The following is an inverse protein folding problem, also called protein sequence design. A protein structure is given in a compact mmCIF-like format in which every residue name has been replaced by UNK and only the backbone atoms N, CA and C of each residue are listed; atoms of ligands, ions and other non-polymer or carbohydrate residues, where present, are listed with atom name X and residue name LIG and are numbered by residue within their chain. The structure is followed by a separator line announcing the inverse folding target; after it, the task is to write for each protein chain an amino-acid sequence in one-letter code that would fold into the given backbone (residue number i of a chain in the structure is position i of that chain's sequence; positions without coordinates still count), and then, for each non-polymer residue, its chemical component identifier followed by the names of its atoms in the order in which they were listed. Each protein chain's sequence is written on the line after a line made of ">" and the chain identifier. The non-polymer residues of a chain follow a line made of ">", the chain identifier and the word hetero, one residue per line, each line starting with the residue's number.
data_IF_990236797578
#
_entry.id   IF_990236797578
#
_cell.length_a   1.000
_cell.length_b   1.000
_cell.length_c   1.000
_cell.angle_alpha   90.00
_cell.angle_beta   90.00
_cell.angle_gamma   90.00
#
_symmetry.space_group_name_H-M   'P 1'
#
loop_
_entity.id
_entity.type
_entity.pdbx_description
1 polymer ?
#
# COMPACT_ATOMS: atom_id res chain seq x y z
N UNK A 1 39.25 -4.92 2.82
CA UNK A 1 39.92 -5.75 1.58
C UNK A 1 40.62 -4.76 0.57
N UNK A 2 39.89 -4.28 -0.36
CA UNK A 2 40.74 -3.64 -1.23
C UNK A 2 41.68 -2.39 -0.84
N UNK A 3 41.21 -1.43 -0.08
CA UNK A 3 42.30 -0.33 0.17
C UNK A 3 43.31 -0.65 1.65
N UNK A 4 43.23 -2.07 1.75
CA UNK A 4 44.29 -2.70 2.48
C UNK A 4 45.56 -3.65 1.94
N UNK A 5 44.82 -3.63 0.45
CA UNK A 5 45.91 -4.71 -0.41
C UNK A 5 45.57 -6.16 0.05
N UNK A 6 44.32 -6.85 0.52
CA UNK A 6 43.74 -7.74 1.04
C UNK A 6 42.81 -8.21 0.28
N UNK A 7 42.89 -9.41 -0.14
CA UNK A 7 41.90 -10.06 -1.32
C UNK A 7 41.10 -10.84 -0.37
N UNK A 8 40.82 -11.44 0.68
CA UNK A 8 40.03 -11.95 1.39
C UNK A 8 39.78 -11.44 2.80
N UNK A 9 38.46 -11.48 3.20
CA UNK A 9 38.40 -10.79 4.72
C UNK A 9 37.14 -11.95 5.06
N UNK A 10 37.22 -11.83 6.45
CA UNK A 10 36.14 -12.48 7.02
C UNK A 10 34.49 -11.47 7.78
N UNK A 11 33.62 -12.07 7.24
CA UNK A 11 32.70 -11.53 8.19
C UNK A 11 31.90 -11.97 9.19
N UNK A 12 32.15 -11.78 10.42
CA UNK A 12 31.80 -12.75 11.42
C UNK A 12 30.07 -12.02 12.29
N UNK A 13 29.24 -12.63 12.27
CA UNK A 13 28.07 -12.74 12.71
C UNK A 13 27.76 -13.15 13.75
N UNK A 14 27.56 -12.43 14.98
CA UNK A 14 26.57 -14.09 16.61
C UNK A 14 25.18 -13.34 16.61
N UNK A 15 24.77 -14.77 16.27
CA UNK A 15 23.26 -14.58 16.88
C UNK A 15 23.25 -14.80 18.55
N UNK A 16 22.60 -13.74 19.38
CA UNK A 16 22.53 -13.66 20.64
C UNK A 16 21.54 -14.72 21.08
N UNK A 17 20.51 -15.05 20.05
CA UNK A 17 19.64 -16.13 21.01
C UNK A 17 19.66 -17.36 20.58
N UNK A 18 20.34 -18.19 19.49
CA UNK A 18 20.84 -19.25 19.62
C UNK A 18 22.21 -19.32 20.47
N UNK A 19 23.51 -18.13 20.07
CA UNK A 19 24.54 -18.16 21.05
C UNK A 19 25.36 -18.83 19.74
N UNK A 20 25.11 -18.59 18.68
CA UNK A 20 25.62 -19.23 17.43
C UNK A 20 26.71 -18.24 16.65
N UNK A 21 27.69 -18.81 16.42
CA UNK A 21 28.67 -17.81 15.04
C UNK A 21 28.67 -18.16 13.85
N UNK A 22 28.17 -17.37 12.90
CA UNK A 22 28.44 -17.52 11.67
C UNK A 22 29.66 -16.93 11.29
N UNK A 23 30.35 -17.52 10.63
CA UNK A 23 31.53 -16.58 9.62
C UNK A 23 31.44 -16.82 8.22
N UNK A 24 31.80 -16.03 7.60
CA UNK A 24 31.53 -15.84 6.10
C UNK A 24 32.93 -15.42 5.31
N UNK A 25 33.62 -15.92 4.40
CA UNK A 25 34.53 -15.56 3.90
C UNK A 25 34.48 -15.47 2.06
N UNK A 26 35.11 -13.84 2.42
CA UNK A 26 34.26 -13.26 1.42
C UNK A 26 35.71 -12.51 0.53
N UNK A 27 35.73 -13.57 -0.57
CA UNK A 27 36.54 -12.96 -1.72
C UNK A 27 36.51 -11.70 -2.13
N UNK A 28 37.52 -10.71 -2.43
CA UNK A 28 37.25 -9.23 -2.94
C UNK A 28 36.49 -9.58 -4.27
N UNK A 29 35.35 -9.18 -4.66
CA UNK A 29 35.41 -8.73 -5.80
C UNK A 29 35.93 -7.50 -6.67
N UNK A 30 36.92 -7.49 -7.26
CA UNK A 30 37.04 -6.44 -8.79
C UNK A 30 36.31 -5.79 -9.31
N UNK A 31 35.43 -6.18 -9.95
CA UNK A 31 34.27 -5.47 -10.77
C UNK A 31 33.33 -5.14 -9.83
N UNK A 32 32.59 -5.36 -8.38
CA UNK A 32 31.92 -5.03 -8.00
C UNK A 32 32.42 -3.83 -7.16
N UNK A 33 33.58 -3.84 -6.64
CA UNK A 33 34.87 -3.07 -5.84
C UNK A 33 34.76 -1.96 -6.54
N UNK A 34 35.11 -2.18 -8.30
CA UNK A 34 35.11 -0.75 -9.15
C UNK A 34 33.76 -0.16 -9.39
N UNK A 35 32.38 -0.91 -8.91
CA UNK A 35 31.39 -0.05 -9.21
C UNK A 35 31.06 0.57 -8.38
N UNK A 36 31.40 0.29 -6.73
CA UNK A 36 30.82 1.05 -5.43
C UNK A 36 31.81 2.26 -5.72
N UNK A 37 33.05 1.88 -6.39
CA UNK A 37 34.09 3.86 -6.13
C UNK A 37 33.75 4.29 -6.58
N UNK A 38 32.87 4.13 -8.25
CA UNK A 38 32.40 4.72 -9.09
C UNK A 38 31.41 5.54 -8.72
N UNK A 39 30.25 4.91 -8.25
CA UNK A 39 29.47 5.20 -7.12
C UNK A 39 29.85 6.19 -6.55
N UNK A 40 30.47 5.90 -5.20
CA UNK A 40 31.22 6.91 -4.48
C UNK A 40 31.59 8.36 -4.68
N UNK A 41 32.54 8.44 -6.17
CA UNK A 41 33.12 9.84 -7.07
C UNK A 41 31.95 10.13 -7.35
N UNK A 42 30.51 9.62 -7.90
CA UNK A 42 29.36 10.24 -8.25
C UNK A 42 29.09 11.14 -7.38
N UNK A 43 28.71 10.47 -6.09
CA UNK A 43 28.17 11.37 -4.59
C UNK A 43 29.10 12.53 -3.99
N UNK A 44 30.55 11.75 -4.10
CA UNK A 44 31.62 13.33 -3.64
C UNK A 44 32.01 14.37 -4.59
N UNK A 45 31.54 14.54 -5.99
CA UNK A 45 31.21 15.46 -7.16
C UNK A 45 30.07 16.54 -6.87
N UNK A 46 28.44 15.28 -5.99
CA UNK A 46 27.74 16.17 -5.28
C UNK A 46 27.75 16.77 -4.46
N UNK A 47 28.54 16.19 -3.15
CA UNK A 47 28.74 16.49 -1.78
C UNK A 47 29.49 17.95 -2.04
N UNK A 48 30.60 17.63 -2.63
CA UNK A 48 31.30 19.19 -3.48
C UNK A 48 30.60 20.18 -3.41
N UNK A 49 29.79 20.17 -5.13
CA UNK A 49 29.11 21.06 -5.25
C UNK A 49 27.82 21.42 -4.18
N UNK A 50 27.33 21.32 -3.14
CA UNK A 50 26.28 21.13 -2.06
C UNK A 50 24.90 20.84 -2.83
N UNK A 51 24.43 19.97 -4.25
CA UNK A 51 23.67 19.78 -4.69
C UNK A 51 23.48 18.65 -4.27
N UNK A 52 21.94 18.46 -4.36
CA UNK A 52 21.64 16.98 -4.50
C UNK A 52 21.84 15.87 -5.77
N UNK A 53 22.25 14.81 -5.80
CA UNK A 53 22.40 13.93 -7.00
C UNK A 53 21.28 13.73 -7.80
N UNK A 54 21.25 13.73 -8.95
CA UNK A 54 20.15 13.76 -9.52
C UNK A 54 19.58 12.12 -9.91
N UNK A 55 18.05 11.85 -9.61
CA UNK A 55 18.05 10.73 -9.25
C UNK A 55 17.97 10.32 -10.74
N UNK A 56 18.29 8.55 -10.57
CA UNK A 56 18.45 7.39 -11.38
C UNK A 56 17.12 6.28 -10.89
N UNK A 57 16.57 6.21 -12.28
CA UNK A 57 15.68 4.78 -11.90
C UNK A 57 16.45 3.67 -11.59
N UNK A 58 15.77 2.82 -10.56
CA UNK A 58 16.76 1.61 -9.92
C UNK A 58 15.48 0.12 -9.63
N UNK A 59 15.78 -0.84 -10.71
CA UNK A 59 14.91 -1.26 -10.52
C UNK A 59 14.53 -2.30 -8.95
N UNK A 60 15.84 -2.38 -7.98
CA UNK A 60 15.28 -2.80 -6.70
C UNK A 60 14.43 -1.70 -6.05
N UNK A 61 14.31 -0.36 -6.47
CA UNK A 61 13.63 0.99 -6.02
C UNK A 61 12.06 0.58 -6.66
N UNK A 62 11.22 -0.65 -6.96
CA UNK A 62 10.17 -0.83 -7.35
C UNK A 62 9.21 -1.47 -6.23
N UNK A 63 8.55 -0.36 -5.47
CA UNK A 63 7.95 -0.67 -3.75
C UNK A 63 8.59 -0.11 -2.57
N UNK A 64 9.41 0.86 -2.93
CA UNK A 64 9.79 1.39 -2.01
C UNK A 64 9.21 2.51 -1.23
N UNK A 65 8.77 2.28 -0.13
CA UNK A 65 8.07 3.56 0.51
C UNK A 65 8.40 4.92 0.25
N UNK A 66 9.75 4.95 0.07
CA UNK A 66 10.45 6.46 -0.42
C UNK A 66 10.39 6.37 -2.15
N UNK A 67 9.56 5.91 -2.70
CA UNK A 67 10.00 6.11 -3.99
C UNK A 67 8.76 7.53 -4.61
N UNK A 68 8.21 8.16 -3.18
CA UNK A 68 7.48 9.15 -3.37
C UNK A 68 7.96 10.47 -2.64
N UNK A 69 8.85 10.56 -2.04
CA UNK A 69 9.01 12.06 -1.50
C UNK A 69 11.06 12.41 -1.53
N UNK A 70 11.76 11.50 -1.82
CA UNK A 70 13.45 12.27 -2.76
C UNK A 70 13.48 12.00 -3.53
N UNK A 71 13.37 10.64 -4.58
CA UNK A 71 14.04 9.86 -5.81
C UNK A 71 13.52 10.27 -6.75
N UNK A 72 11.76 11.11 -6.71
CA UNK A 72 11.44 10.91 -8.01
C UNK A 72 10.42 12.52 -7.60
N UNK A 73 11.41 13.36 -7.21
CA UNK A 73 10.35 15.00 -7.28
C UNK A 73 9.41 15.29 -8.38
N UNK A 74 9.20 14.96 -9.44
CA UNK A 74 8.29 14.88 -10.33
C UNK A 74 7.96 13.27 -11.06
N UNK A 75 6.81 12.55 -10.14
CA UNK A 75 5.94 11.68 -10.27
C UNK A 75 4.92 11.88 -11.38
N UNK A 76 5.10 11.55 -12.69
CA UNK A 76 4.26 10.96 -13.19
C UNK A 76 3.82 9.48 -12.91
N UNK A 77 2.83 9.09 -12.69
CA UNK A 77 1.65 8.14 -11.70
C UNK A 77 2.23 7.08 -12.66
N UNK A 78 3.07 6.56 -13.50
CA UNK A 78 3.71 6.08 -13.88
C UNK A 78 2.91 5.52 -15.84
N UNK A 79 3.35 4.56 -16.10
CA UNK A 79 2.42 4.40 -17.65
C UNK A 79 1.06 3.38 -17.21
N UNK A 80 0.29 3.96 -17.50
CA UNK A 80 -1.50 3.76 -17.04
C UNK A 80 -2.19 4.44 -16.23
N UNK A 81 -1.71 5.44 -15.79
CA UNK A 81 -2.32 6.56 -15.06
C UNK A 81 -2.74 7.85 -16.69
N UNK A 82 -4.01 7.87 -16.87
CA UNK A 82 -4.27 9.31 -17.62
C UNK A 82 -5.23 10.35 -16.57
N UNK A 83 -3.99 11.75 -16.81
CA UNK A 83 -4.73 12.46 -15.73
C UNK A 83 -5.72 13.03 -16.36
N UNK A 84 -6.74 13.49 -15.55
CA UNK A 84 -8.35 13.75 -15.75
C UNK A 84 -8.29 15.02 -15.49
N UNK A 85 -8.29 16.57 -16.06
CA UNK A 85 -8.86 17.53 -14.79
C UNK A 85 -10.02 17.95 -15.36
N UNK A 86 -10.78 17.01 -14.71
CA UNK A 86 -12.49 17.74 -15.31
C UNK A 86 -12.80 17.80 -13.96
N UNK A 87 -13.13 19.27 -13.37
CA UNK A 87 -13.99 19.70 -12.14
C UNK A 87 -15.29 18.91 -12.01
N UNK A 88 -16.05 18.69 -12.91
CA UNK A 88 -16.83 17.41 -12.75
C UNK A 88 -16.95 16.27 -12.22
N UNK A 89 -15.75 15.55 -12.95
CA UNK A 89 -15.31 14.05 -12.51
C UNK A 89 -14.79 14.81 -10.80
N UNK A 90 -14.11 15.00 -10.28
CA UNK A 90 -13.63 15.84 -9.41
C UNK A 90 -15.12 15.94 -8.08
N UNK A 91 -15.70 16.51 -8.57
CA UNK A 91 -17.18 16.59 -7.82
C UNK A 91 -17.57 15.09 -7.79
N UNK A 92 -18.06 14.68 -8.70
CA UNK A 92 -18.67 13.27 -8.58
C UNK A 92 -17.62 12.27 -7.28
N UNK A 93 -16.71 12.78 -7.89
CA UNK A 93 -15.47 11.65 -6.90
C UNK A 93 -15.69 12.10 -4.94
N UNK A 94 -16.09 13.01 -5.16
CA UNK A 94 -16.08 13.51 -3.45
C UNK A 94 -17.23 13.10 -3.28
N UNK A 95 -18.42 13.60 -4.02
CA UNK A 95 -19.53 12.84 -3.56
C UNK A 95 -20.01 11.18 -3.14
N UNK A 96 -19.35 10.86 -4.01
CA UNK A 96 -19.06 9.13 -4.20
C UNK A 96 -18.10 8.96 -2.22
N UNK A 97 -17.19 9.60 -2.28
CA UNK A 97 -16.49 9.33 -1.02
C UNK A 97 -17.26 9.56 0.51
N UNK A 98 -18.39 10.96 0.50
CA UNK A 98 -19.52 11.38 1.11
C UNK A 98 -20.59 10.28 1.67
N UNK A 99 -20.70 9.45 0.25
CA UNK A 99 -21.80 8.72 0.27
C UNK A 99 -21.61 7.56 1.13
N UNK A 100 -20.33 7.04 0.67
CA UNK A 100 -19.57 5.87 1.07
C UNK A 100 -19.02 5.61 2.41
N UNK A 101 -19.15 6.81 3.22
CA UNK A 101 -19.17 6.89 4.70
C UNK A 101 -20.51 6.83 5.38
N UNK A 102 -21.88 7.77 4.66
CA UNK A 102 -23.06 7.48 4.75
C UNK A 102 -23.48 5.83 4.84
N UNK A 103 -22.74 5.39 4.16
CA UNK A 103 -22.96 3.98 3.40
C UNK A 103 -22.82 2.69 4.11
N UNK A 104 -21.58 3.23 5.06
CA UNK A 104 -21.12 2.63 5.93
C UNK A 104 -21.70 2.71 7.44
N UNK A 105 -22.04 3.66 7.76
CA UNK A 105 -22.99 4.14 8.57
C UNK A 105 -23.94 3.33 8.70
N UNK A 106 -25.13 3.06 7.68
CA UNK A 106 -25.71 2.67 7.43
C UNK A 106 -26.19 1.31 7.43
N UNK A 107 -24.80 0.56 6.72
CA UNK A 107 -24.74 -0.55 6.58
C UNK A 107 -24.56 -1.86 8.33
N UNK A 108 -23.68 -0.99 9.29
CA UNK A 108 -23.57 -0.70 10.49
C UNK A 108 -24.84 -0.88 11.35
N UNK A 109 -25.35 0.34 11.63
CA UNK A 109 -27.11 0.36 11.59
C UNK A 109 -27.94 -1.10 11.32
N UNK A 110 -27.66 -1.19 10.21
CA UNK A 110 -28.45 -2.02 9.20
C UNK A 110 -28.21 -3.75 9.75
N UNK A 111 -26.85 -3.71 9.89
CA UNK A 111 -25.93 -5.13 11.23
C UNK A 111 -27.02 -5.12 12.68
N UNK A 112 -26.72 -4.02 12.89
CA UNK A 112 -27.59 -4.01 14.75
C UNK A 112 -28.54 -4.26 14.90
N UNK A 113 -29.33 -3.53 13.96
CA UNK A 113 -31.06 -3.21 13.92
C UNK A 113 -31.83 -4.96 13.19
N UNK A 114 -31.06 -5.55 12.21
CA UNK A 114 -31.89 -6.33 11.53
C UNK A 114 -30.68 -7.56 11.42
N UNK A 115 -29.54 -7.31 11.38
CA UNK A 115 -28.29 -8.56 11.50
C UNK A 115 -28.48 -9.72 10.18
N UNK A 116 -27.88 -10.94 10.25
CA UNK A 116 -27.80 -11.79 9.76
C UNK A 116 -27.86 -13.14 10.20
N UNK A 117 -28.46 -14.45 10.01
CA UNK A 117 -28.71 -15.63 10.10
C UNK A 117 -28.08 -16.16 11.79
N UNK A 118 -26.25 -15.45 11.08
CA UNK A 118 -24.78 -15.62 11.89
C UNK A 118 -25.04 -14.91 12.76
N UNK A 119 -25.29 -13.92 12.99
CA UNK A 119 -25.11 -12.68 14.07
C UNK A 119 -26.64 -12.09 14.34
N UNK A 120 -27.44 -12.04 14.80
CA UNK A 120 -28.76 -11.60 14.74
C UNK A 120 -29.08 -10.57 15.02
N UNK A 121 -29.55 -9.28 14.96
CA UNK A 121 -29.64 -7.97 15.00
C UNK A 121 -30.69 -7.85 16.16
N UNK A 122 -31.49 -6.75 16.71
CA UNK A 122 -32.30 -6.19 17.51
C UNK A 122 -33.07 -6.83 17.41
N UNK A 123 -34.00 -6.52 16.16
CA UNK A 123 -34.94 -7.15 15.47
C UNK A 123 -35.00 -8.49 14.44
N UNK A 124 -34.14 -9.33 14.45
CA UNK A 124 -34.31 -10.37 13.61
C UNK A 124 -35.10 -11.55 14.27
N UNK A 125 -36.13 -11.68 13.29
CA UNK A 125 -37.23 -12.75 13.47
C UNK A 125 -38.21 -12.49 14.62
N UNK A 126 -37.94 -10.86 14.77
CA UNK A 126 -39.07 -10.59 15.98
C UNK A 126 -40.27 -9.46 15.03
N UNK A 127 -41.09 -9.23 14.81
CA UNK A 127 -42.65 -8.24 14.37
C UNK A 127 -42.48 -7.41 16.14
N UNK A 128 -41.67 -5.70 15.43
CA UNK A 128 -41.83 -5.20 16.53
C UNK A 128 -42.76 -3.50 15.78
N UNK A 129 -42.85 -2.67 16.94
CA UNK A 129 -43.57 -1.35 16.43
C UNK A 129 -42.64 -0.38 17.15
N UNK A 130 -41.90 0.30 16.17
CA UNK A 130 -40.98 1.48 17.28
C UNK A 130 -41.36 2.77 16.89
N UNK A 131 -41.80 3.52 17.67
CA UNK A 131 -42.02 4.93 17.39
C UNK A 131 -43.33 4.85 15.98
N UNK A 132 -43.22 5.71 15.17
CA UNK A 132 -44.15 5.77 13.97
C UNK A 132 -43.68 5.18 13.03
N UNK A 133 -43.06 3.40 13.17
CA UNK A 133 -42.45 2.75 12.55
C UNK A 133 -43.08 0.91 12.66
N UNK A 134 -43.43 0.19 11.77
CA UNK A 134 -43.31 -1.11 11.95
C UNK A 134 -42.61 -1.90 11.23
N UNK A 135 -42.06 -3.20 11.97
CA UNK A 135 -40.94 -4.03 11.86
C UNK A 135 -41.13 -5.20 11.22
N UNK A 136 -41.74 -5.58 10.01
CA UNK A 136 -42.23 -6.42 9.93
C UNK A 136 -40.70 -8.16 9.82
N UNK A 137 -40.57 -9.19 10.21
CA UNK A 137 -39.74 -10.59 9.48
C UNK A 137 -40.28 -11.12 8.92
N UNK A 138 -40.03 -11.57 8.29
CA UNK A 138 -40.64 -12.93 6.86
C UNK A 138 -39.12 -13.19 6.00
N UNK A 139 -39.73 -15.05 6.48
CA UNK A 139 -38.35 -15.75 5.81
C UNK A 139 -39.03 -15.97 4.69
N UNK A 140 -38.06 -15.85 4.00
CA UNK A 140 -37.97 -16.24 2.91
C UNK A 140 -36.81 -17.50 2.20
N UNK A 141 -37.53 -18.70 1.65
CA UNK A 141 -36.29 -19.36 1.00
C UNK A 141 -35.55 -18.43 -0.36
N UNK A 142 -34.35 -18.71 -0.59
CA UNK A 142 -33.92 -18.32 -2.01
C UNK A 142 -33.39 -19.68 -2.51
N UNK A 143 -34.25 -19.91 -3.39
CA UNK A 143 -33.47 -21.22 -4.13
C UNK A 143 -31.93 -21.01 -5.00
N UNK A 144 -30.67 -21.65 -4.82
CA UNK A 144 -29.31 -21.43 -5.29
C UNK A 144 -29.51 -21.66 -6.96
N UNK A 145 -29.01 -20.63 -7.51
CA UNK A 145 -28.36 -20.90 -8.54
C UNK A 145 -26.80 -20.78 -8.96
N UNK A 146 -26.37 -21.23 -10.11
CA UNK A 146 -24.88 -21.34 -10.22
C UNK A 146 -25.00 -20.75 -11.25
N UNK A 147 -24.09 -19.48 -10.37
CA UNK A 147 -23.29 -18.35 -11.87
C UNK A 147 -22.28 -18.92 -12.49
N UNK A 148 -22.10 -18.81 -13.65
CA UNK A 148 -21.19 -19.38 -14.32
C UNK A 148 -19.79 -17.82 -14.32
N UNK A 149 -18.45 -19.06 -13.98
CA UNK A 149 -17.58 -18.15 -14.51
C UNK A 149 -17.38 -17.03 -15.42
N UNK A 150 -17.68 -15.80 -14.67
CA UNK A 150 -17.26 -14.19 -15.89
C UNK A 150 -16.14 -13.51 -14.90
N UNK A 151 -15.13 -12.85 -16.43
CA UNK A 151 -14.25 -11.99 -15.54
C UNK A 151 -15.01 -10.32 -15.63
N UNK A 152 -14.67 -9.89 -14.09
CA UNK A 152 -15.26 -8.34 -14.25
C UNK A 152 -13.84 -7.48 -13.48
N UNK A 153 -14.47 -6.47 -13.89
CA UNK A 153 -13.41 -5.23 -13.48
C UNK A 153 -13.99 -4.50 -11.91
N UNK A 154 -12.51 -4.47 -11.11
CA UNK A 154 -13.26 -3.97 -10.06
C UNK A 154 -12.13 -2.77 -9.47
N UNK A 155 -12.82 -1.53 -9.45
CA UNK A 155 -12.43 -0.20 -10.12
C UNK A 155 -12.52 -0.21 -8.46
N UNK A 156 -11.01 0.49 -7.69
CA UNK A 156 -11.47 1.00 -6.48
C UNK A 156 -10.84 2.31 -5.92
N UNK A 157 -11.33 3.64 -5.74
CA UNK A 157 -10.98 4.77 -5.55
C UNK A 157 -10.04 5.40 -4.57
N UNK A 158 -8.90 5.34 -4.27
CA UNK A 158 -8.15 5.57 -3.40
C UNK A 158 -7.81 7.09 -3.47
N UNK A 159 -8.04 7.83 -1.81
CA UNK A 159 -7.26 8.74 -1.94
C UNK A 159 -6.07 9.04 -1.96
N UNK A 160 -5.15 9.58 -2.82
CA UNK A 160 -3.97 9.80 -2.51
C UNK A 160 -3.55 10.92 -1.49
N UNK A 161 -2.89 10.04 -0.53
CA UNK A 161 -2.86 10.49 1.17
C UNK A 161 -2.57 11.86 1.57
N UNK A 162 -3.34 13.17 1.71
CA UNK A 162 -3.50 14.28 2.52
C UNK A 162 -2.13 13.89 3.67
N UNK A 163 -0.78 14.54 3.38
CA UNK A 163 -0.63 14.98 4.31
C UNK A 163 -1.03 15.88 5.11
N UNK A 164 -0.81 15.89 6.63
CA UNK A 164 -1.05 16.48 8.00
C UNK A 164 0.53 17.61 7.78
N UNK A 165 -0.24 18.24 7.10
CA UNK A 165 0.76 19.36 7.64
C UNK A 165 0.27 20.40 9.56
N UNK A 166 0.92 19.75 9.74
CA UNK A 166 1.34 20.05 11.33
C UNK A 166 2.80 20.39 11.65
#
# INVERSE_FOLDING_TARGET
>A
MMFKGVDLGCWFYFEKTSGDYLFWILPLDYEYAETLIKRAERTNKSVAKKTIPDPVYCDSCVGGDFALTLCFPDKDFGPGFDMIDSEEVLSKVKKYKDLEVELKEFNALKRELIGKKDKPGLFFSRNAVVGDYIIESKEREKKGFVVKDSTFWVTTIKELGGGEEG
#
